data_IF_739139847688
#
_entry.id   IF_739139847688
#
_cell.length_a   1.000
_cell.length_b   1.000
_cell.length_c   1.000
_cell.angle_alpha   90.00
_cell.angle_beta   90.00
_cell.angle_gamma   90.00
#
_symmetry.space_group_name_H-M   'P 1'
#
loop_
_entity.id
_entity.type
_entity.pdbx_description
1 polymer ?
#
# COMPACT_ATOMS: atom_id res chain seq x y z
N UNK A 1 -30.59 30.47 65.43
CA UNK A 1 -29.80 30.78 64.51
C UNK A 1 -28.42 30.23 64.46
N UNK A 2 -28.01 29.23 63.50
CA UNK A 2 -26.99 28.57 64.17
C UNK A 2 -25.62 29.23 63.47
N UNK A 3 -25.17 30.34 63.92
CA UNK A 3 -23.95 30.84 63.12
C UNK A 3 -22.38 29.28 63.18
N UNK A 4 -22.70 29.54 61.39
CA UNK A 4 -21.38 28.80 60.86
C UNK A 4 -20.33 28.88 61.69
N UNK A 5 -19.36 27.63 61.97
CA UNK A 5 -18.33 27.72 62.40
C UNK A 5 -16.99 28.01 61.69
N UNK A 6 -17.39 28.28 60.72
CA UNK A 6 -16.46 28.80 59.13
C UNK A 6 -15.81 29.95 59.59
N UNK A 7 -14.69 30.40 59.67
CA UNK A 7 -13.85 31.82 59.54
C UNK A 7 -13.52 31.99 58.14
N UNK A 8 -14.12 32.73 57.49
CA UNK A 8 -13.28 33.67 55.98
C UNK A 8 -12.15 33.28 55.99
N UNK A 9 -10.65 33.23 56.67
CA UNK A 9 -10.19 33.51 56.96
C UNK A 9 -9.31 31.56 56.42
N UNK A 10 -10.12 30.83 57.63
CA UNK A 10 -9.91 29.25 57.39
C UNK A 10 -10.02 29.21 56.14
N UNK A 11 -11.06 29.63 55.43
CA UNK A 11 -11.63 29.12 53.79
C UNK A 11 -10.76 29.26 52.80
N UNK A 12 -10.14 31.07 52.99
CA UNK A 12 -9.04 31.46 52.05
C UNK A 12 -7.69 30.83 51.84
N UNK A 13 -6.92 30.38 53.68
CA UNK A 13 -5.59 28.98 54.03
C UNK A 13 -6.52 27.79 53.03
N UNK A 14 -7.21 27.59 53.15
CA UNK A 14 -7.44 26.03 52.62
C UNK A 14 -7.29 26.52 50.82
N UNK A 15 -8.09 27.37 50.33
CA UNK A 15 -8.12 27.61 49.12
C UNK A 15 -7.12 27.62 48.38
N UNK A 16 -6.14 28.54 49.16
CA UNK A 16 -4.56 28.23 48.97
C UNK A 16 -3.70 27.56 48.90
N UNK A 17 -4.25 26.44 49.86
CA UNK A 17 -3.51 25.22 49.87
C UNK A 17 -3.86 24.19 48.55
N UNK A 18 -5.12 24.22 48.57
CA UNK A 18 -5.49 23.58 47.13
C UNK A 18 -5.01 23.89 46.35
N UNK A 19 -4.97 25.00 46.05
CA UNK A 19 -4.09 25.97 44.88
C UNK A 19 -2.47 25.33 44.71
N UNK A 20 -2.05 25.21 45.70
CA UNK A 20 -0.41 24.78 45.90
C UNK A 20 -0.36 23.35 45.42
N UNK A 21 -1.36 22.14 46.04
CA UNK A 21 -1.38 21.24 45.49
C UNK A 21 -2.00 21.29 43.80
N UNK A 22 -2.68 21.76 43.32
CA UNK A 22 -3.21 22.22 42.01
C UNK A 22 -1.73 21.72 40.64
N UNK A 23 -0.42 21.60 41.09
CA UNK A 23 0.65 21.15 40.23
C UNK A 23 0.48 19.77 39.57
N UNK A 24 0.41 19.35 38.37
CA UNK A 24 1.28 18.19 37.63
C UNK A 24 0.01 17.05 37.27
N UNK A 25 -1.39 17.10 36.89
CA UNK A 25 -0.94 16.01 36.29
C UNK A 25 -1.72 16.59 34.43
N UNK A 26 -0.85 17.82 34.18
CA UNK A 26 -0.94 17.84 32.84
C UNK A 26 -0.18 16.48 32.10
N UNK A 27 -1.24 15.43 31.93
CA UNK A 27 -1.11 14.27 31.44
C UNK A 27 0.21 14.50 29.88
N UNK A 28 1.35 14.54 30.40
CA UNK A 28 1.78 14.45 29.18
C UNK A 28 1.07 13.58 27.52
N UNK A 29 0.41 14.00 27.23
CA UNK A 29 -0.38 13.62 25.90
C UNK A 29 1.05 12.70 25.64
N UNK A 30 0.85 11.08 25.63
CA UNK A 30 1.79 10.28 25.19
C UNK A 30 1.52 10.59 23.83
N UNK A 31 2.16 11.39 22.91
CA UNK A 31 2.06 11.57 21.38
C UNK A 31 2.56 10.15 21.45
N UNK A 32 1.05 9.37 20.88
CA UNK A 32 1.10 7.97 20.56
C UNK A 32 2.26 7.79 19.38
N UNK A 33 3.34 8.10 19.21
CA UNK A 33 4.02 7.13 18.51
C UNK A 33 4.04 6.05 17.66
N UNK A 34 2.84 6.22 17.12
CA UNK A 34 2.36 5.28 15.72
C UNK A 34 3.58 5.21 15.15
N UNK A 35 3.68 3.97 15.15
CA UNK A 35 4.37 3.32 13.89
C UNK A 35 4.45 4.04 12.92
N UNK A 36 5.35 4.63 12.55
CA UNK A 36 6.00 5.56 11.22
C UNK A 36 5.67 4.18 10.30
N UNK A 37 3.95 3.81 9.33
CA UNK A 37 4.16 3.20 8.49
C UNK A 37 5.59 2.85 7.50
N UNK A 38 5.94 1.80 7.09
CA UNK A 38 6.76 2.08 6.19
C UNK A 38 6.40 1.63 4.84
N UNK A 39 6.56 3.22 4.16
CA UNK A 39 6.04 3.00 2.76
C UNK A 39 7.09 2.54 1.55
N UNK A 40 7.31 1.72 0.98
CA UNK A 40 8.10 0.95 0.12
C UNK A 40 7.63 1.71 -1.55
N UNK A 41 8.79 2.38 -1.61
CA UNK A 41 8.23 2.84 -3.71
C UNK A 41 9.17 1.80 -4.15
N UNK A 42 8.53 1.12 -4.82
CA UNK A 42 8.83 0.07 -6.04
C UNK A 42 9.16 0.40 -7.04
N UNK A 43 9.98 -0.03 -8.32
CA UNK A 43 9.38 0.51 -9.62
C UNK A 43 10.48 -0.65 -10.47
N UNK A 44 9.59 -0.88 -11.13
CA UNK A 44 10.74 -2.68 -12.06
C UNK A 44 9.42 -2.57 -12.93
N UNK A 45 9.41 -3.51 -14.12
CA UNK A 45 9.15 -3.28 -15.57
C UNK A 45 8.42 -4.97 -15.76
N UNK A 46 7.03 -4.94 -16.31
CA UNK A 46 6.47 -6.01 -16.62
C UNK A 46 6.99 -6.39 -18.33
N UNK A 47 7.50 -7.80 -18.23
CA UNK A 47 7.22 -8.03 -20.13
C UNK A 47 6.91 -9.06 -19.87
N UNK A 48 5.92 -9.31 -20.92
CA UNK A 48 4.60 -10.06 -21.13
C UNK A 48 4.71 -10.56 -22.99
N UNK A 49 5.17 -11.23 -23.15
CA UNK A 49 4.64 -12.29 -24.30
C UNK A 49 3.35 -13.33 -24.58
N UNK A 50 3.14 -12.31 -25.70
CA UNK A 50 1.77 -13.43 -25.91
C UNK A 50 2.16 -14.23 -27.28
N UNK A 51 1.37 -15.53 -27.22
CA UNK A 51 1.76 -16.52 -28.60
C UNK A 51 2.99 -16.86 -28.25
N UNK A 52 3.40 -17.66 -29.62
CA UNK A 52 4.24 -18.59 -29.55
C UNK A 52 5.18 -19.24 -28.71
N UNK A 53 6.15 -20.46 -28.73
CA UNK A 53 6.65 -21.01 -27.43
C UNK A 53 7.70 -20.99 -26.40
N UNK A 54 7.41 -19.06 -26.31
CA UNK A 54 7.88 -18.21 -25.13
C UNK A 54 6.56 -17.14 -24.33
N UNK A 55 5.61 -17.64 -24.79
CA UNK A 55 4.79 -16.95 -24.24
C UNK A 55 4.26 -17.02 -22.53
N UNK A 56 4.08 -15.97 -22.29
CA UNK A 56 4.24 -15.90 -20.60
C UNK A 56 2.96 -15.75 -20.21
N UNK A 57 1.83 -15.68 -21.23
CA UNK A 57 -0.03 -15.28 -20.76
C UNK A 57 -0.24 -16.15 -21.88
N UNK A 58 -1.46 -16.68 -21.23
CA UNK A 58 -2.28 -17.53 -21.38
C UNK A 58 -3.83 -17.05 -21.28
N UNK A 59 -4.51 -16.66 -22.53
CA UNK A 59 -5.38 -17.18 -22.50
C UNK A 59 -6.84 -17.90 -21.99
N UNK A 60 -7.28 -17.31 -21.07
CA UNK A 60 -8.43 -18.42 -19.99
C UNK A 60 -9.95 -17.70 -20.29
N UNK A 61 -9.98 -17.09 -20.76
CA UNK A 61 -11.28 -16.97 -20.64
C UNK A 61 -11.32 -15.90 -22.38
N UNK A 62 -11.89 -16.28 -23.37
CA UNK A 62 -12.04 -16.32 -24.71
C UNK A 62 -13.27 -14.98 -24.98
N UNK A 63 -12.71 -13.74 -25.66
CA UNK A 63 -13.82 -12.84 -25.95
C UNK A 63 -15.08 -13.15 -26.88
N UNK A 64 -16.19 -12.47 -26.27
CA UNK A 64 -17.09 -12.71 -27.11
C UNK A 64 -17.14 -12.18 -28.68
N UNK A 65 -17.18 -12.74 -29.55
CA UNK A 65 -16.67 -12.28 -31.05
C UNK A 65 -15.58 -12.37 -31.63
N UNK A 66 -15.29 -11.60 -32.44
CA UNK A 66 -13.98 -11.00 -33.01
C UNK A 66 -13.35 -10.19 -32.24
N UNK A 67 -13.58 -9.14 -31.29
CA UNK A 67 -13.30 -8.47 -30.79
C UNK A 67 -11.66 -9.03 -29.75
N UNK A 68 -11.07 -8.69 -28.79
CA UNK A 68 -10.70 -8.72 -27.79
C UNK A 68 -10.64 -8.71 -26.37
N UNK A 69 -11.87 -7.62 -26.05
CA UNK A 69 -12.75 -7.00 -24.97
C UNK A 69 -13.56 -8.21 -24.29
N UNK A 70 -13.05 -8.12 -23.24
CA UNK A 70 -13.92 -8.72 -22.15
C UNK A 70 -12.57 -10.50 -22.25
N UNK A 71 -11.65 -10.71 -22.71
CA UNK A 71 -10.70 -11.69 -23.20
C UNK A 71 -10.44 -11.72 -21.66
N UNK A 72 -9.90 -12.94 -20.59
CA UNK A 72 -9.27 -12.80 -19.75
C UNK A 72 -8.13 -13.59 -19.55
N UNK A 73 -6.72 -13.08 -19.21
CA UNK A 73 -5.35 -13.66 -19.20
C UNK A 73 -4.93 -14.21 -17.77
N UNK A 74 -4.13 -14.86 -18.09
CA UNK A 74 -3.44 -15.48 -16.39
C UNK A 74 -1.72 -15.56 -17.37
N UNK A 75 -0.97 -14.73 -16.86
CA UNK A 75 0.37 -14.42 -16.74
C UNK A 75 1.25 -14.99 -15.84
N UNK A 76 2.75 -15.67 -16.39
CA UNK A 76 3.59 -15.60 -15.45
C UNK A 76 4.73 -14.45 -15.97
N UNK A 77 4.57 -13.09 -15.36
CA UNK A 77 5.28 -12.46 -16.06
C UNK A 77 6.58 -12.18 -15.64
N UNK A 78 7.52 -11.40 -16.37
CA UNK A 78 9.09 -11.34 -16.26
C UNK A 78 9.50 -9.93 -15.71
N UNK A 79 9.87 -9.96 -14.25
CA UNK A 79 10.07 -8.53 -14.04
C UNK A 79 11.49 -8.38 -13.84
N UNK A 80 11.46 -6.97 -14.29
CA UNK A 80 13.40 -6.32 -14.65
C UNK A 80 12.91 -5.38 -14.03
N UNK A 81 14.75 -5.08 -13.60
CA UNK A 81 14.84 -3.99 -13.20
C UNK A 81 15.03 -2.23 -13.94
N UNK A 82 14.93 -2.51 -15.14
CA UNK A 82 15.15 -1.37 -16.35
C UNK A 82 14.43 -2.05 -17.59
N UNK A 83 13.72 -0.92 -18.31
CA UNK A 83 13.15 -1.04 -19.07
C UNK A 83 14.04 -1.76 -20.47
N UNK A 84 15.06 -2.56 -20.54
CA UNK A 84 15.77 -3.01 -21.40
C UNK A 84 15.57 -4.49 -21.32
N UNK A 85 15.35 -5.22 -22.41
CA UNK A 85 15.28 -6.54 -22.07
C UNK A 85 16.31 -7.71 -21.61
N UNK A 86 17.52 -6.59 -21.74
CA UNK A 86 18.81 -7.39 -21.01
C UNK A 86 19.30 -6.87 -19.84
N UNK A 87 18.23 -5.86 -18.80
CA UNK A 87 18.56 -5.14 -18.06
C UNK A 87 17.78 -6.38 -16.49
N UNK A 88 19.01 -6.46 -15.67
CA UNK A 88 18.59 -7.20 -14.09
C UNK A 88 17.34 -8.08 -14.19
N UNK A 89 17.82 -9.42 -13.96
CA UNK A 89 15.86 -9.80 -13.78
C UNK A 89 16.34 -10.17 -12.49
N UNK A 90 14.89 -9.37 -11.71
CA UNK A 90 14.18 -9.80 -10.77
C UNK A 90 13.57 -10.84 -10.03
N UNK A 91 13.02 -11.50 -11.56
CA UNK A 91 12.12 -12.56 -10.92
C UNK A 91 12.08 -13.41 -12.38
N UNK A 92 11.96 -14.80 -12.18
CA UNK A 92 12.45 -15.40 -10.39
C UNK A 92 13.35 -15.06 -10.44
N UNK A 93 13.45 -15.26 -8.87
CA UNK A 93 15.35 -14.51 -8.40
C UNK A 93 15.72 -15.74 -8.49
N UNK A 94 17.36 -15.91 -8.30
CA UNK A 94 18.46 -16.76 -8.44
C UNK A 94 18.08 -17.49 -7.33
N UNK A 95 17.43 -17.53 -6.13
CA UNK A 95 17.31 -18.45 -5.08
C UNK A 95 15.54 -18.83 -4.80
N UNK A 96 14.91 -19.29 -5.96
CA UNK A 96 13.77 -19.95 -6.25
C UNK A 96 12.86 -20.60 -5.42
N UNK A 97 12.33 -19.01 -4.95
CA UNK A 97 11.00 -19.11 -4.00
C UNK A 97 10.12 -18.36 -4.82
N UNK A 98 9.06 -19.45 -5.40
CA UNK A 98 7.98 -18.53 -6.35
C UNK A 98 6.99 -17.94 -5.63
N UNK A 99 7.03 -16.46 -5.41
CA UNK A 99 6.10 -15.42 -5.19
C UNK A 99 5.74 -15.26 -6.65
N UNK A 100 4.88 -16.72 -7.46
CA UNK A 100 3.89 -16.76 -7.88
C UNK A 100 2.68 -15.21 -8.53
N UNK A 101 3.59 -14.04 -8.83
CA UNK A 101 2.71 -12.97 -8.87
C UNK A 101 1.27 -12.96 -10.07
N UNK A 102 0.50 -14.15 -9.79
CA UNK A 102 -0.50 -14.41 -11.08
C UNK A 102 -1.16 -12.76 -11.20
N UNK A 103 -1.32 -12.17 -12.01
CA UNK A 103 -1.62 -11.29 -12.53
C UNK A 103 -3.33 -11.47 -13.50
N UNK A 104 -4.26 -10.94 -13.45
CA UNK A 104 -5.19 -11.47 -14.02
C UNK A 104 -5.65 -10.41 -14.77
N UNK A 105 -5.59 -10.00 -15.81
CA UNK A 105 -5.82 -9.19 -16.86
C UNK A 105 -7.10 -9.34 -17.91
N UNK A 106 -7.95 -7.90 -17.74
CA UNK A 106 -8.80 -7.98 -18.86
C UNK A 106 -8.44 -7.18 -20.05
N UNK A 107 -8.71 -7.61 -21.02
CA UNK A 107 -8.05 -7.01 -22.26
C UNK A 107 -9.28 -5.67 -22.08
N UNK A 108 -9.60 -4.75 -22.68
CA UNK A 108 -10.49 -3.44 -23.15
C UNK A 108 -10.15 -3.17 -24.62
N UNK A 109 -10.81 -2.91 -25.60
CA UNK A 109 -10.75 -2.46 -26.95
C UNK A 109 -9.95 -1.67 -27.04
N UNK A 110 -8.82 -1.57 -27.15
CA UNK A 110 -7.54 -0.41 -27.96
C UNK A 110 -7.76 -0.38 -29.88
N UNK A 111 -8.75 0.64 -29.53
CA UNK A 111 -9.29 1.14 -30.79
C UNK A 111 -8.13 2.39 -30.99
N UNK A 112 -6.29 1.33 -30.89
CA UNK A 112 -5.30 2.35 -31.49
C UNK A 112 -4.41 1.75 -32.03
N UNK A 113 -4.21 1.59 -33.55
CA UNK A 113 -3.38 0.89 -34.42
C UNK A 113 -1.96 1.38 -33.64
N UNK A 114 -0.79 0.37 -33.43
CA UNK A 114 0.51 0.84 -33.03
C UNK A 114 1.44 -0.49 -32.64
N UNK A 115 2.13 -1.01 -33.90
CA UNK A 115 3.26 -1.51 -34.09
C UNK A 115 3.28 -3.07 -33.89
N UNK A 116 2.89 -4.06 -34.34
CA UNK A 116 3.45 -5.14 -34.73
C UNK A 116 5.48 -4.81 -34.85
N UNK A 117 5.73 -5.87 -33.76
CA UNK A 117 7.47 -5.91 -33.99
C UNK A 117 7.81 -6.53 -34.99
N UNK A 118 8.48 -6.00 -36.52
CA UNK A 118 8.86 -6.82 -37.41
C UNK A 118 9.89 -8.34 -36.60
N UNK A 119 9.83 -9.16 -37.22
CA UNK A 119 10.93 -10.03 -36.84
C UNK A 119 12.01 -9.77 -37.60
#
# INVERSE_FOLDING_TARGET
MASSPFSPALLLLLLLLLSLFATVAIGTGSSSDEPKKKMIHLHFYFYEYYGGPKATTVTVVSPPGNNSYGSIGVGDNILREGPDPSSKLIWPGEHGLPLALNFVFAAEDSSTTGAASPS
#
